data_IF_429979726318
#
_entry.id   IF_429979726318
#
_cell.length_a   1.000
_cell.length_b   1.000
_cell.length_c   1.000
_cell.angle_alpha   90.00
_cell.angle_beta   90.00
_cell.angle_gamma   90.00
#
_symmetry.space_group_name_H-M   'P 1'
#
loop_
_entity.id
_entity.type
_entity.pdbx_description
1 polymer ?
#
# COMPACT_ATOMS: atom_id res chain seq x y z
N UNK A 1 16.39 7.62 -0.43
CA UNK A 1 15.68 7.55 0.43
C UNK A 1 14.25 7.39 -0.01
N UNK A 2 13.93 5.91 0.97
CA UNK A 2 12.74 5.23 0.78
C UNK A 2 11.41 5.97 0.75
N UNK A 3 10.49 5.53 0.01
CA UNK A 3 9.29 6.83 0.17
C UNK A 3 8.19 5.79 1.00
N UNK A 4 7.52 7.43 2.29
CA UNK A 4 6.82 6.74 2.71
C UNK A 4 5.44 5.67 2.73
N UNK A 5 5.33 4.58 3.05
CA UNK A 5 4.16 3.40 2.65
C UNK A 5 2.91 4.30 3.04
N UNK A 6 1.83 4.23 2.05
CA UNK A 6 0.23 4.31 2.30
C UNK A 6 -0.28 3.31 2.06
N UNK A 7 -0.96 2.65 3.10
CA UNK A 7 -1.91 1.17 2.62
C UNK A 7 -3.07 1.64 2.05
N UNK A 8 -3.74 0.92 1.67
CA UNK A 8 -5.12 1.06 0.62
C UNK A 8 -5.59 -0.03 0.76
N UNK A 9 -7.07 0.27 1.12
CA UNK A 9 -7.73 -0.99 1.46
C UNK A 9 -9.31 -0.62 0.55
N UNK A 10 -9.90 -1.25 -0.42
CA UNK A 10 -11.14 -0.85 -1.13
C UNK A 10 -11.92 -1.73 -1.19
N UNK A 11 -13.57 -1.32 -1.29
CA UNK A 11 -14.27 -2.38 -1.48
C UNK A 11 -14.33 -3.02 -2.76
N UNK A 12 -14.86 -4.22 -3.12
CA UNK A 12 -15.15 -5.04 -4.53
C UNK A 12 -15.06 -4.21 -5.47
N UNK A 13 -16.33 -3.23 -5.53
CA UNK A 13 -17.42 -2.31 -6.57
C UNK A 13 -15.80 -1.11 -6.59
N UNK A 14 -15.57 -0.65 -5.49
CA UNK A 14 -14.72 0.49 -5.79
C UNK A 14 -13.34 -0.65 -6.98
N UNK A 15 -13.17 -1.38 -7.08
CA UNK A 15 -12.25 -2.05 -7.74
C UNK A 15 -12.66 -2.57 -8.81
N UNK A 16 -13.74 -2.53 -8.95
CA UNK A 16 -14.65 -3.29 -10.48
C UNK A 16 -14.47 -1.86 -10.81
N UNK A 17 -14.75 -0.43 -10.67
CA UNK A 17 -15.09 0.56 -11.20
C UNK A 17 -13.95 1.17 -11.95
N UNK A 18 -12.68 0.94 -10.90
CA UNK A 18 -11.22 1.31 -11.70
C UNK A 18 -11.10 0.64 -12.71
N UNK A 19 -11.10 -0.63 -12.63
CA UNK A 19 -10.42 -1.54 -13.60
C UNK A 19 -11.23 -1.75 -15.24
N UNK A 20 -12.89 -1.37 -15.15
CA UNK A 20 -14.20 -0.52 -15.82
C UNK A 20 -13.23 0.55 -16.67
N UNK A 21 -12.64 1.66 -16.25
CA UNK A 21 -11.70 2.65 -16.65
C UNK A 21 -10.36 2.39 -17.24
N UNK A 22 -10.11 1.01 -17.07
CA UNK A 22 -8.40 0.59 -17.67
C UNK A 22 -7.07 0.40 -16.27
N UNK A 23 -7.74 0.55 -14.95
CA UNK A 23 -6.69 1.30 -13.88
C UNK A 23 -6.57 -0.77 -13.55
N UNK A 24 -5.57 -0.53 -13.03
CA UNK A 24 -4.93 -2.37 -12.81
C UNK A 24 -4.79 -2.47 -10.82
N UNK A 25 -5.26 -1.30 -10.50
CA UNK A 25 -5.31 -1.58 -9.29
C UNK A 25 -5.34 0.31 -8.70
N UNK A 26 -5.79 0.59 -7.74
CA UNK A 26 -6.44 1.76 -6.92
C UNK A 26 -4.72 2.78 -6.52
N UNK A 27 -3.70 2.15 -6.23
CA UNK A 27 -2.38 2.48 -6.25
C UNK A 27 -2.11 3.10 -7.36
N UNK A 28 -2.57 2.11 -8.73
CA UNK A 28 -2.12 3.03 -10.34
C UNK A 28 -2.99 4.33 -10.33
N UNK A 29 -4.28 4.30 -10.28
CA UNK A 29 -4.94 5.35 -10.02
C UNK A 29 -4.49 6.85 -9.32
N UNK A 30 -4.40 6.52 -7.83
CA UNK A 30 -3.66 7.22 -6.93
C UNK A 30 -1.85 7.93 -7.63
N UNK A 31 -0.96 6.86 -7.97
CA UNK A 31 -0.15 7.48 -8.63
C UNK A 31 0.31 8.68 -8.80
N UNK A 32 -0.83 9.53 -9.40
CA UNK A 32 -0.30 10.56 -9.96
C UNK A 32 -0.52 11.85 -8.67
N UNK A 33 -1.26 11.53 -8.07
CA UNK A 33 -1.13 12.13 -6.70
C UNK A 33 -0.63 12.59 -5.80
N UNK A 34 0.68 10.93 -5.84
CA UNK A 34 1.90 10.75 -5.03
C UNK A 34 3.18 11.59 -4.45
N UNK A 35 3.33 12.63 -5.08
CA UNK A 35 4.35 13.44 -4.87
C UNK A 35 3.70 14.73 -4.05
N UNK A 36 4.13 15.32 -2.98
CA UNK A 36 3.68 16.28 -2.42
C UNK A 36 4.69 17.82 -2.16
N UNK A 37 4.82 18.95 -2.30
CA UNK A 37 5.52 19.63 -1.66
C UNK A 37 5.01 20.17 -0.43
N UNK A 38 6.55 20.31 0.71
CA UNK A 38 5.96 20.33 1.98
C UNK A 38 5.98 21.60 1.95
N UNK A 39 4.83 22.29 3.35
CA UNK A 39 5.22 23.46 4.05
C UNK A 39 5.73 23.55 5.75
N UNK A 40 6.82 24.18 5.53
CA UNK A 40 7.17 23.83 7.21
C UNK A 40 5.92 24.59 8.25
N UNK A 41 5.82 23.72 8.96
CA UNK A 41 4.32 23.96 9.67
C UNK A 41 4.96 25.22 10.74
N UNK A 42 5.87 25.38 11.57
CA UNK A 42 6.45 26.42 12.32
C UNK A 42 6.56 28.00 11.46
N UNK A 43 6.93 27.76 9.96
CA UNK A 43 7.19 29.21 9.25
C UNK A 43 6.42 29.36 8.33
N UNK A 44 5.56 28.34 7.48
CA UNK A 44 4.57 28.63 6.87
C UNK A 44 5.11 28.62 5.95
N UNK A 45 6.28 28.43 5.52
CA UNK A 45 7.33 28.66 4.77
C UNK A 45 7.15 27.33 3.56
N UNK A 46 7.58 27.47 2.01
CA UNK A 46 7.39 26.24 1.03
C UNK A 46 8.62 25.38 1.68
N UNK A 47 9.02 24.28 1.85
CA UNK A 47 10.53 24.05 2.01
C UNK A 47 10.61 23.37 0.65
N UNK A 48 11.89 23.27 -0.48
CA UNK A 48 12.45 22.74 -1.60
C UNK A 48 11.95 21.48 -1.67
N UNK A 49 12.23 20.82 -0.61
CA UNK A 49 12.04 18.92 -0.59
C UNK A 49 10.77 18.79 -0.64
N UNK A 50 10.55 17.64 -2.11
CA UNK A 50 8.85 17.09 -2.50
C UNK A 50 9.28 15.46 -1.93
N UNK A 51 7.89 15.34 -1.22
CA UNK A 51 7.98 14.00 -0.34
C UNK A 51 6.71 13.40 -1.91
N UNK A 52 7.63 11.73 -1.73
CA UNK A 52 6.99 11.17 -2.90
C UNK A 52 5.89 9.99 -1.70
N UNK A 53 5.17 9.87 -1.78
CA UNK A 53 4.28 8.44 -0.81
C UNK A 53 3.94 7.44 -2.44
N UNK A 54 4.26 5.84 -1.14
CA UNK A 54 4.27 4.97 -1.90
C UNK A 54 2.89 4.50 -1.72
N UNK A 55 2.10 4.70 -2.36
CA UNK A 55 1.02 3.92 -2.25
C UNK A 55 0.38 2.24 -2.63
N UNK A 56 0.05 1.32 -1.48
CA UNK A 56 0.08 0.17 -1.34
C UNK A 56 -1.44 -0.72 -1.51
N UNK A 57 -1.94 -0.81 -2.16
CA UNK A 57 -3.30 -1.61 -2.03
C UNK A 57 -3.19 -3.14 -1.26
N UNK A 58 -3.47 -2.88 0.02
CA UNK A 58 -2.81 -4.74 0.25
C UNK A 58 -3.35 -5.60 -0.08
N UNK A 59 -4.45 -5.98 -0.97
CA UNK A 59 -5.32 -7.21 -1.24
C UNK A 59 -4.17 -7.51 -2.20
N UNK A 60 -3.79 -6.58 -3.16
CA UNK A 60 -2.47 -7.25 -4.63
C UNK A 60 -1.55 -6.98 -4.36
N UNK A 61 -1.18 -5.95 -4.09
CA UNK A 61 0.18 -5.05 -3.71
C UNK A 61 1.04 -5.54 -2.22
N UNK A 62 1.38 -6.44 -2.14
CA UNK A 62 2.47 -6.77 -0.68
C UNK A 62 3.90 -6.00 -0.69
N UNK A 63 4.02 -5.38 -0.01
CA UNK A 63 5.27 -4.89 0.16
C UNK A 63 6.75 -6.10 0.70
N UNK A 64 6.49 -6.59 1.52
CA UNK A 64 7.13 -7.95 1.88
C UNK A 64 7.26 -8.96 1.71
N UNK A 65 7.96 -9.69 1.21
CA UNK A 65 7.69 -11.46 1.07
C UNK A 65 7.83 -12.11 1.98
N UNK A 66 7.48 -13.33 2.06
CA UNK A 66 7.38 -14.06 2.82
C UNK A 66 8.78 -14.70 2.83
N UNK A 67 9.33 -15.28 4.14
CA UNK A 67 10.44 -16.16 4.28
C UNK A 67 10.28 -17.26 3.68
N UNK A 68 9.42 -17.70 2.81
CA UNK A 68 9.38 -18.55 2.25
C UNK A 68 9.78 -18.80 0.75
N UNK A 69 9.51 -17.32 0.34
CA UNK A 69 9.18 -16.77 -1.10
C UNK A 69 10.61 -15.98 -1.76
N UNK A 70 11.05 -15.44 -0.29
CA UNK A 70 11.92 -14.13 -0.63
C UNK A 70 13.39 -14.99 -1.16
N UNK A 71 14.21 -16.01 -0.73
CA UNK A 71 15.10 -16.69 -1.05
C UNK A 71 14.90 -17.04 -2.14
N UNK A 72 13.91 -17.41 -3.36
CA UNK A 72 13.73 -17.80 -4.36
C UNK A 72 13.90 -16.61 -5.31
N UNK A 73 13.09 -15.31 -5.07
CA UNK A 73 13.66 -14.02 -5.49
C UNK A 73 15.05 -13.83 -5.56
N UNK A 74 15.45 -13.68 -4.39
CA UNK A 74 16.75 -13.20 -4.29
C UNK A 74 17.57 -14.18 -5.29
N UNK A 75 17.32 -15.69 -5.69
CA UNK A 75 18.14 -16.38 -5.95
C UNK A 75 18.02 -16.08 -7.83
N UNK A 76 16.40 -16.10 -8.05
CA UNK A 76 16.64 -15.40 -9.16
C UNK A 76 17.15 -14.07 -9.96
N UNK A 77 17.05 -12.95 -8.86
CA UNK A 77 17.81 -11.71 -9.43
C UNK A 77 19.16 -11.84 -9.42
N UNK A 78 20.08 -13.13 -9.43
CA UNK A 78 21.39 -13.26 -9.01
C UNK A 78 21.55 -14.38 -10.26
N UNK A 79 20.72 -14.93 -10.61
CA UNK A 79 20.61 -16.07 -11.37
C UNK A 79 21.41 -15.49 -13.03
N UNK A 80 21.07 -14.03 -13.19
CA UNK A 80 21.68 -13.83 -14.07
C UNK A 80 22.74 -12.81 -14.30
N UNK A 81 23.70 -12.98 -13.22
CA UNK A 81 24.59 -11.57 -12.85
C UNK A 81 25.68 -12.78 -12.90
N UNK A 82 26.85 -11.87 -13.31
CA UNK A 82 28.10 -12.49 -13.80
C UNK A 82 29.00 -12.17 -12.93
N UNK A 83 29.02 -10.84 -12.09
CA UNK A 83 29.92 -10.03 -11.62
C UNK A 83 29.37 -10.27 -10.40
N UNK A 84 30.84 -10.55 -9.57
CA UNK A 84 30.21 -10.57 -7.81
C UNK A 84 30.13 -8.94 -7.32
N UNK A 85 30.56 -8.04 -7.72
CA UNK A 85 29.83 -6.82 -7.48
C UNK A 85 28.92 -6.42 -7.84
N UNK A 86 28.52 -6.72 -8.93
CA UNK A 86 26.63 -6.65 -9.37
C UNK A 86 26.07 -7.92 -8.78
N UNK A 87 26.19 -8.88 -8.54
CA UNK A 87 25.75 -9.46 -7.76
C UNK A 87 25.64 -9.28 -6.46
N UNK A 88 26.55 -8.64 -5.08
CA UNK A 88 26.44 -8.13 -4.02
C UNK A 88 25.21 -7.03 -3.91
N UNK A 89 25.80 -6.34 -5.01
CA UNK A 89 24.39 -4.68 -5.09
C UNK A 89 23.22 -5.19 -5.14
N UNK A 90 22.74 -6.03 -6.17
CA UNK A 90 21.83 -6.58 -6.42
C UNK A 90 21.33 -7.54 -5.51
N UNK A 91 21.73 -8.40 -4.61
CA UNK A 91 21.74 -8.95 -3.57
C UNK A 91 21.08 -8.10 -2.70
N UNK A 92 22.03 -6.93 -2.01
CA UNK A 92 21.49 -6.38 -0.52
C UNK A 92 20.48 -5.13 -1.30
N UNK A 93 19.96 -4.55 -2.30
CA UNK A 93 19.13 -4.23 -2.91
C UNK A 93 17.90 -5.02 -2.73
N UNK A 94 17.57 -6.19 -3.13
CA UNK A 94 16.93 -6.91 -3.01
C UNK A 94 16.53 -7.12 -1.56
N UNK A 95 17.26 -7.31 -0.95
CA UNK A 95 16.62 -7.64 0.57
C UNK A 95 16.33 -6.34 1.14
N UNK A 96 17.05 -5.36 1.18
CA UNK A 96 16.87 -4.12 1.52
C UNK A 96 15.00 -4.02 0.84
N UNK A 97 14.49 -4.30 -0.24
CA UNK A 97 13.78 -4.33 -0.58
C UNK A 97 12.15 -4.77 -0.10
N UNK A 98 12.42 -6.35 -0.05
CA UNK A 98 11.71 -7.20 0.17
C UNK A 98 11.57 -7.50 1.55
N UNK A 99 12.68 -7.75 2.28
CA UNK A 99 12.98 -8.56 3.38
C UNK A 99 12.28 -7.84 4.72
N UNK A 100 11.22 -8.25 5.56
CA UNK A 100 10.85 -7.66 6.71
C UNK A 100 11.91 -6.49 7.54
N UNK A 101 11.33 -5.64 7.74
CA UNK A 101 11.72 -4.57 8.14
C UNK A 101 12.30 -4.98 9.97
N UNK A 102 13.87 -4.41 10.65
CA UNK A 102 13.76 -4.58 11.48
C UNK A 102 13.69 -4.04 12.50
N UNK A 103 12.84 -3.98 13.75
CA UNK A 103 12.33 -2.98 14.51
C UNK A 103 12.18 -1.88 14.62
N UNK A 104 13.46 -1.24 14.14
CA UNK A 104 13.51 -0.01 13.96
C UNK A 104 13.13 1.17 12.59
N UNK A 105 13.19 0.48 11.30
CA UNK A 105 13.09 0.93 10.48
C UNK A 105 11.19 1.38 9.97
N UNK A 106 11.43 2.40 10.69
CA UNK A 106 10.12 3.58 10.68
C UNK A 106 9.34 3.69 9.32
N UNK A 107 10.81 3.84 8.14
CA UNK A 107 10.15 3.90 6.87
C UNK A 107 9.84 2.76 5.82
N UNK A 108 9.81 1.73 6.82
CA UNK A 108 9.54 0.12 5.85
C UNK A 108 8.13 -0.35 6.20
N UNK A 109 7.43 0.73 7.22
CA UNK A 109 5.77 0.46 7.72
C UNK A 109 5.52 1.60 7.56
N UNK A 110 3.69 0.91 7.33
CA UNK A 110 2.70 1.82 6.76
C UNK A 110 2.41 2.91 7.94
N UNK A 111 2.53 3.79 6.97
CA UNK A 111 2.05 5.41 7.65
C UNK A 111 0.49 5.20 8.45
N UNK A 112 0.04 5.47 7.26
CA UNK A 112 -1.52 5.60 7.34
C UNK A 112 -2.49 4.71 6.07
N UNK A 113 -3.28 4.10 6.43
CA UNK A 113 -4.35 3.37 6.02
C UNK A 113 -5.63 4.27 5.30
N UNK A 114 -5.87 4.22 4.06
CA UNK A 114 -6.63 5.21 2.94
C UNK A 114 -7.68 3.35 2.85
N UNK A 115 -9.16 3.74 3.17
CA UNK A 115 -10.42 2.88 2.93
C UNK A 115 -10.95 3.62 1.75
N UNK A 116 -11.40 2.84 0.60
CA UNK A 116 -12.15 3.49 -0.48
C UNK A 116 -13.18 2.59 -1.07
N UNK A 117 -14.17 2.90 -0.83
CA UNK A 117 -15.48 2.61 -1.07
C UNK A 117 -16.32 3.18 -2.51
N UNK A 118 -17.13 2.57 -3.35
CA UNK A 118 -17.69 3.18 -4.33
C UNK A 118 -18.84 3.75 -3.89
N UNK A 119 -19.35 5.00 -4.43
CA UNK A 119 -21.01 5.66 -3.86
C UNK A 119 -22.25 4.85 -4.52
N UNK A 120 -21.91 3.63 -5.71
CA UNK A 120 -22.75 3.10 -6.06
C UNK A 120 -22.99 1.73 -5.51
N UNK A 121 -22.64 1.62 -4.05
CA UNK A 121 -22.90 0.56 -3.19
C UNK A 121 -24.10 1.22 -3.12
N UNK A 122 -25.28 0.02 -2.24
CA UNK A 122 -26.43 -0.26 -1.69
C UNK A 122 -26.38 0.25 -0.18
N UNK A 123 -25.03 0.35 0.27
CA UNK A 123 -24.64 0.72 1.97
C UNK A 123 -23.40 0.88 1.63
N UNK A 124 -22.92 2.19 0.97
CA UNK A 124 -21.28 2.63 1.20
C UNK A 124 -20.71 2.58 2.82
N UNK A 125 -21.39 2.75 3.71
CA UNK A 125 -21.07 3.21 5.21
C UNK A 125 -20.70 1.78 5.92
N UNK A 126 -21.64 0.69 5.64
CA UNK A 126 -21.30 -0.82 6.15
C UNK A 126 -20.06 -1.54 5.17
N UNK A 127 -19.79 -1.34 3.73
CA UNK A 127 -18.72 -1.52 3.63
C UNK A 127 -17.81 -0.92 3.93
N UNK A 128 -17.78 0.85 4.42
CA UNK A 128 -16.67 0.83 4.93
C UNK A 128 -16.05 0.53 6.82
N UNK A 129 -17.26 0.43 7.16
CA UNK A 129 -16.82 -0.19 8.44
C UNK A 129 -16.59 -1.36 8.52
N UNK A 130 -16.94 -2.53 7.55
CA UNK A 130 -16.49 -3.67 7.29
C UNK A 130 -14.60 -3.50 6.64
N UNK A 131 -14.42 -2.60 6.07
CA UNK A 131 -12.61 -3.00 5.46
C UNK A 131 -12.16 -1.92 6.82
N UNK A 132 -12.44 -1.19 7.87
CA UNK A 132 -11.95 -0.66 8.73
C UNK A 132 -11.88 -1.83 10.26
N UNK A 133 -12.69 -2.57 9.66
CA UNK A 133 -12.83 -3.56 11.07
C UNK A 133 -11.64 -4.67 10.31
N UNK A 134 -10.81 -4.76 9.50
CA UNK A 134 -10.45 -6.08 8.76
C UNK A 134 -8.60 -5.58 9.46
N UNK A 135 -8.81 -4.07 8.54
CA UNK A 135 -7.80 -3.19 8.85
C UNK A 135 -7.15 -2.96 10.53
N UNK A 136 -8.30 -3.52 10.68
CA UNK A 136 -8.22 -3.66 12.54
C UNK A 136 -7.77 -5.03 13.30
N UNK A 137 -8.56 -5.86 12.83
CA UNK A 137 -8.24 -7.23 13.08
C UNK A 137 -7.06 -7.54 12.48
N UNK A 138 -6.45 -7.16 11.42
CA UNK A 138 -5.33 -7.47 11.07
C UNK A 138 -3.61 -7.17 11.79
N UNK A 139 -3.72 -5.88 12.20
CA UNK A 139 -3.27 -4.93 12.97
C UNK A 139 -2.97 -5.09 14.63
N UNK A 140 -4.42 -6.07 15.11
CA UNK A 140 -4.27 -6.26 16.67
C UNK A 140 -3.92 -7.85 16.48
N UNK A 141 -4.83 -8.36 15.61
CA UNK A 141 -4.53 -10.31 16.05
C UNK A 141 -3.35 -10.79 16.00
N UNK A 142 -3.02 -11.64 17.22
CA UNK A 142 -1.50 -12.47 17.26
C UNK A 142 -1.48 -13.54 16.32
N UNK A 143 -2.38 -13.72 15.66
CA UNK A 143 -2.12 -14.62 14.56
C UNK A 143 -2.48 -14.36 13.09
N UNK A 144 -2.02 -14.78 12.38
CA UNK A 144 -1.80 -15.11 10.69
C UNK A 144 -2.97 -15.07 9.81
N UNK A 145 -3.40 -13.54 10.48
CA UNK A 145 -4.94 -12.84 9.91
C UNK A 145 -4.18 -12.92 8.31
N UNK A 146 -4.41 -13.44 7.16
CA UNK A 146 -4.43 -13.34 5.78
C UNK A 146 -5.05 -12.56 4.70
N UNK A 147 -6.20 -12.23 5.27
CA UNK A 147 -7.43 -11.84 5.20
C UNK A 147 -7.05 -10.77 4.22
N UNK A 148 -5.79 -9.54 4.36
CA UNK A 148 -5.50 -8.78 3.63
C UNK A 148 -4.09 -8.35 3.10
N UNK A 149 -3.76 -10.03 2.52
CA UNK A 149 -1.93 -9.92 2.14
C UNK A 149 -2.36 -10.95 1.13
N UNK A 150 -1.61 -10.76 -0.01
CA UNK A 150 -1.48 -11.81 -1.07
C UNK A 150 -0.66 -13.03 -0.23
N UNK A 151 -0.65 -14.11 -0.93
CA UNK A 151 -0.09 -15.41 -0.57
C UNK A 151 1.56 -15.46 -0.67
N UNK A 152 2.03 -14.88 -1.01
CA UNK A 152 3.40 -14.65 -1.07
C UNK A 152 4.12 -13.68 -0.32
N UNK A 153 3.22 -12.50 0.43
CA UNK A 153 3.60 -11.61 1.18
C UNK A 153 3.42 -11.74 2.29
N UNK A 154 4.43 -11.11 3.12
CA UNK A 154 3.94 -11.10 4.45
C UNK A 154 3.31 -9.97 5.52
N UNK A 155 2.55 -9.99 6.33
CA UNK A 155 1.42 -9.21 6.87
C UNK A 155 2.01 -7.59 6.94
N UNK A 156 1.36 -6.76 6.39
CA UNK A 156 2.04 -5.23 6.65
C UNK A 156 1.74 -4.43 7.99
N UNK A 157 3.32 -4.19 8.29
CA UNK A 157 3.78 -3.58 9.61
C UNK A 157 3.49 -2.31 9.67
N UNK A 158 2.94 -1.37 10.87
CA UNK A 158 2.30 -0.38 10.90
C UNK A 158 3.21 0.79 11.33
N UNK A 159 3.25 1.83 11.70
CA UNK A 159 4.17 2.43 12.06
C UNK A 159 3.90 2.90 13.81
N UNK A 160 2.34 2.51 14.31
CA UNK A 160 2.43 2.78 15.52
C UNK A 160 1.03 1.85 15.66
N UNK A 161 0.57 1.58 17.12
CA UNK A 161 -0.37 0.70 17.57
C UNK A 161 -1.84 1.01 16.90
N UNK A 162 -1.91 2.31 16.66
CA UNK A 162 -3.23 3.04 15.78
C UNK A 162 -3.00 3.55 14.41
N UNK A 163 -3.16 3.08 13.43
CA UNK A 163 -2.76 3.57 11.61
C UNK A 163 -3.74 4.85 11.61
N UNK A 164 -3.49 5.93 11.15
CA UNK A 164 -3.78 7.20 10.85
C UNK A 164 -5.05 6.54 9.30
N UNK A 165 -6.24 6.95 9.58
CA UNK A 165 -7.06 6.70 8.82
C UNK A 165 -7.57 7.57 7.88
N UNK A 166 -7.46 7.55 6.69
CA UNK A 166 -8.43 8.09 5.47
C UNK A 166 -9.70 7.51 5.01
N UNK A 167 -10.32 8.41 4.37
CA UNK A 167 -11.78 7.51 3.73
C UNK A 167 -12.08 7.92 2.24
N UNK A 168 -12.23 7.81 1.92
CA UNK A 168 -12.60 8.03 0.20
C UNK A 168 -13.46 7.63 -0.32
N UNK A 169 -14.64 8.30 -0.91
CA UNK A 169 -15.76 8.11 -1.40
C UNK A 169 -15.40 7.92 -3.02
N UNK A 170 -15.31 7.01 -3.48
CA UNK A 170 -15.14 6.60 -5.13
C UNK A 170 -16.28 7.42 -5.43
N UNK A 171 -16.62 8.17 -6.56
CA UNK A 171 -17.96 8.39 -7.25
C UNK A 171 -17.47 8.93 -8.63
N UNK A 172 -18.36 8.26 -9.75
CA UNK A 172 -18.39 8.00 -11.20
C UNK A 172 -18.98 8.94 -11.93
N UNK A 173 -19.05 9.66 -12.30
CA UNK A 173 -19.94 10.83 -12.71
C UNK A 173 -20.71 10.19 -14.01
N UNK A 174 -20.02 9.56 -14.56
CA UNK A 174 -20.23 8.58 -16.02
C UNK A 174 -21.24 7.60 -15.81
N UNK A 175 -21.56 6.75 -15.03
CA UNK A 175 -22.14 5.97 -14.46
C UNK A 175 -23.03 5.79 -13.33
N UNK A 176 -22.66 6.85 -12.50
CA UNK A 176 -23.95 6.71 -11.25
C UNK A 176 -25.14 8.35 -11.64
N UNK A 177 -24.70 8.90 -12.68
CA UNK A 177 -25.77 9.73 -13.48
C UNK A 177 -27.10 9.29 -14.25
N UNK A 178 -26.42 7.77 -14.55
CA UNK A 178 -27.83 7.30 -15.30
C UNK A 178 -28.47 6.57 -14.44
N UNK A 179 -28.59 6.55 -13.37
CA UNK A 179 -29.05 5.75 -12.71
C UNK A 179 -29.95 6.90 -11.24
N UNK A 180 -30.05 8.30 -12.14
CA UNK A 180 -30.51 9.11 -11.30
C UNK A 180 -31.65 9.35 -11.85
#
# INVERSE_FOLDING_TARGET
>A
MENPLVAIIASTAAESRIRDRGFNSISHLLQPFSTHSVTDPATSQQVPTRITLDFRDLNKEGHLLTLSVLPHVLHELLRSKSELADALSSFSNGLRRWAEPVEQETFRTYLACVFIVAGCEESPLSELSKLVQMQHTQQHSSVDSKVLTPSHCAPPKWTSPNTLKHYFLLHDIAGDDEAR
#
